data_IF_887312631794
#
_entry.id   IF_887312631794
#
_cell.length_a   1.000
_cell.length_b   1.000
_cell.length_c   1.000
_cell.angle_alpha   90.00
_cell.angle_beta   90.00
_cell.angle_gamma   90.00
#
_symmetry.space_group_name_H-M   'P 1'
#
loop_
_entity.id
_entity.type
_entity.pdbx_description
1 polymer ?
#
# COMPACT_ATOMS: atom_id res chain seq x y z
N UNK A 1 1.16 -13.63 21.88
CA UNK A 1 0.52 -14.50 20.88
C UNK A 1 -1.17 -13.34 20.07
N UNK A 2 -0.49 -12.39 18.85
CA UNK A 2 -1.58 -11.74 18.55
C UNK A 2 -2.45 -12.75 17.91
N UNK A 3 -4.09 -12.31 18.43
CA UNK A 3 -5.18 -13.09 17.73
C UNK A 3 -5.99 -12.71 16.54
N UNK A 4 -5.66 -14.05 15.85
CA UNK A 4 -5.90 -14.46 14.31
C UNK A 4 -6.82 -13.59 13.92
N UNK A 5 -7.78 -13.17 14.79
CA UNK A 5 -8.96 -12.35 14.72
C UNK A 5 -8.31 -11.05 14.30
N UNK A 6 -7.37 -10.23 14.79
CA UNK A 6 -6.67 -9.22 14.42
C UNK A 6 -6.25 -8.86 12.86
N UNK A 7 -5.81 -9.65 12.81
CA UNK A 7 -5.03 -9.85 11.38
C UNK A 7 -6.32 -9.98 9.91
N UNK A 8 -7.60 -10.88 10.43
CA UNK A 8 -8.94 -10.69 9.54
C UNK A 8 -9.38 -9.30 9.60
N UNK A 9 -9.41 -8.70 10.91
CA UNK A 9 -9.97 -7.74 10.94
C UNK A 9 -9.31 -6.92 9.65
N UNK A 10 -7.98 -6.19 9.85
CA UNK A 10 -7.03 -5.48 9.45
C UNK A 10 -6.76 -5.82 7.28
N UNK A 11 -7.10 -7.15 7.63
CA UNK A 11 -7.45 -7.60 6.20
C UNK A 11 -8.78 -7.02 5.55
N UNK A 12 -9.87 -7.44 5.88
CA UNK A 12 -10.94 -6.82 5.76
C UNK A 12 -10.68 -5.03 5.60
N UNK A 13 -10.14 -4.23 6.38
CA UNK A 13 -10.02 -2.99 6.40
C UNK A 13 -8.96 -3.02 5.24
N UNK A 14 -7.85 -2.93 4.88
CA UNK A 14 -7.42 -3.10 3.28
C UNK A 14 -7.96 -3.04 2.47
N UNK A 15 -9.32 -4.41 2.32
CA UNK A 15 -9.93 -4.38 1.40
C UNK A 15 -10.79 -3.31 1.28
N UNK A 16 -11.29 -2.77 1.98
CA UNK A 16 -11.77 -1.59 2.18
C UNK A 16 -11.26 -0.33 1.91
N UNK A 17 -10.64 -0.22 2.41
CA UNK A 17 -9.28 0.82 1.71
C UNK A 17 -9.46 1.14 0.31
N UNK A 18 -8.78 -0.16 -0.11
CA UNK A 18 -8.48 -0.30 -1.45
C UNK A 18 -9.66 -0.09 -2.31
N UNK A 19 -10.73 -0.47 -2.62
CA UNK A 19 -12.38 -0.78 -3.30
C UNK A 19 -12.43 0.42 -2.86
N UNK A 20 -12.37 1.83 -1.58
CA UNK A 20 -12.63 3.02 -1.36
C UNK A 20 -11.71 3.59 -2.93
N UNK A 21 -10.09 3.76 -2.73
CA UNK A 21 -9.19 4.45 -3.56
C UNK A 21 -9.65 4.08 -5.30
N UNK A 22 -9.91 2.84 -5.23
CA UNK A 22 -10.36 2.41 -6.54
C UNK A 22 -11.49 3.12 -7.15
N UNK A 23 -12.69 3.36 -6.52
CA UNK A 23 -14.06 3.35 -6.96
C UNK A 23 -13.82 4.88 -7.34
N UNK A 24 -13.50 5.64 -6.35
CA UNK A 24 -13.72 6.93 -5.90
C UNK A 24 -12.37 7.64 -6.39
N UNK A 25 -11.29 7.70 -6.76
CA UNK A 25 -10.22 8.33 -6.92
C UNK A 25 -9.23 8.00 -7.65
N UNK A 26 -9.37 6.38 -8.32
CA UNK A 26 -8.46 5.75 -9.22
C UNK A 26 -9.96 5.97 -10.65
N UNK A 27 -11.05 5.30 -10.86
CA UNK A 27 -12.23 5.25 -11.72
C UNK A 27 -13.12 6.35 -11.77
N UNK A 28 -12.98 7.26 -10.89
CA UNK A 28 -13.81 8.39 -11.09
C UNK A 28 -13.09 9.82 -11.96
N UNK A 29 -14.21 9.54 -12.92
CA UNK A 29 -13.78 10.69 -13.71
C UNK A 29 -13.89 12.28 -13.00
N UNK A 30 -14.56 12.60 -12.30
CA UNK A 30 -14.92 13.87 -12.12
C UNK A 30 -14.00 14.51 -10.84
N UNK A 31 -13.35 13.59 -9.97
CA UNK A 31 -12.38 14.23 -9.08
C UNK A 31 -10.76 14.85 -9.53
N UNK A 32 -10.29 16.08 -8.87
CA UNK A 32 -9.93 16.89 -9.34
C UNK A 32 -8.55 15.97 -9.36
N UNK A 33 -7.56 16.55 -10.14
CA UNK A 33 -6.20 15.62 -10.21
C UNK A 33 -5.27 15.79 -8.93
N UNK A 34 -5.44 16.75 -8.38
CA UNK A 34 -4.88 17.54 -6.92
C UNK A 34 -5.19 16.53 -6.30
N UNK A 35 -7.28 16.59 -5.90
CA UNK A 35 -7.03 15.55 -4.78
C UNK A 35 -7.17 14.47 -5.19
N UNK A 36 -7.01 13.98 -6.36
CA UNK A 36 -6.47 12.41 -6.38
C UNK A 36 -5.25 11.92 -6.21
N UNK A 37 -4.06 12.67 -6.12
CA UNK A 37 -2.79 12.92 -6.24
C UNK A 37 -2.69 13.29 -4.77
N UNK A 38 -3.72 13.57 -3.38
CA UNK A 38 -3.70 13.42 -2.30
C UNK A 38 -4.21 12.23 -1.52
N UNK A 39 -5.42 12.13 -2.22
CA UNK A 39 -6.12 10.72 -1.96
C UNK A 39 -5.21 9.45 -2.00
N UNK A 40 -4.41 9.13 -3.30
CA UNK A 40 -3.57 8.24 -2.99
C UNK A 40 -2.74 7.74 -2.09
N UNK A 41 -2.30 9.12 -2.17
CA UNK A 41 -1.01 9.01 -0.82
C UNK A 41 -1.50 9.11 0.64
N UNK A 42 -3.04 9.45 1.11
CA UNK A 42 -3.48 9.17 2.10
C UNK A 42 -3.90 7.87 2.14
N UNK A 43 -4.22 6.73 1.39
CA UNK A 43 -4.91 5.67 1.27
C UNK A 43 -3.58 4.80 1.54
N UNK A 44 -2.57 5.12 1.06
CA UNK A 44 -1.14 4.67 0.78
C UNK A 44 -0.82 4.51 2.53
N UNK A 45 -0.35 5.91 2.82
CA UNK A 45 -0.56 5.86 4.19
C UNK A 45 -1.12 4.87 5.61
N UNK A 46 -2.60 5.11 4.85
CA UNK A 46 -3.47 4.45 5.89
C UNK A 46 -3.28 3.06 5.94
N UNK A 47 -3.22 2.51 4.63
CA UNK A 47 -3.00 0.96 4.48
C UNK A 47 -1.65 0.83 5.13
N UNK A 48 -0.57 1.41 4.98
CA UNK A 48 0.93 1.68 5.96
C UNK A 48 0.66 1.56 7.26
N UNK A 49 -0.11 1.72 7.77
CA UNK A 49 -0.46 1.94 8.87
C UNK A 49 -1.01 0.80 9.63
N UNK A 50 -2.12 0.71 9.10
CA UNK A 50 -2.82 -0.54 9.40
C UNK A 50 -1.99 -1.90 9.23
N UNK A 51 -1.39 -2.31 8.14
CA UNK A 51 -0.22 -3.41 7.94
C UNK A 51 1.15 -2.70 9.42
N UNK A 52 1.22 -1.89 9.28
CA UNK A 52 2.03 -2.29 10.59
C UNK A 52 1.57 -2.01 12.10
N UNK A 53 0.47 -1.60 12.37
CA UNK A 53 -0.15 -2.09 13.71
C UNK A 53 0.27 -4.01 13.71
N UNK A 54 -0.30 -4.89 12.68
CA UNK A 54 -0.15 -5.91 12.68
C UNK A 54 1.36 -7.06 12.90
N UNK A 55 2.19 -5.95 11.77
CA UNK A 55 3.17 -6.42 12.24
C UNK A 55 4.43 -6.20 13.52
N UNK A 56 3.69 -4.99 14.09
CA UNK A 56 4.84 -4.03 15.12
C UNK A 56 4.64 -5.23 16.48
N UNK A 57 3.68 -6.15 16.47
CA UNK A 57 3.25 -6.91 17.28
C UNK A 57 4.15 -8.45 16.86
N UNK A 58 4.44 -9.06 15.60
CA UNK A 58 4.56 -9.83 15.19
C UNK A 58 5.87 -10.33 16.17
N UNK A 59 6.00 -11.75 16.01
CA UNK A 59 7.10 -12.43 16.43
C UNK A 59 8.89 -12.21 15.14
N UNK A 60 8.03 -11.99 14.40
CA UNK A 60 9.09 -11.67 13.25
C UNK A 60 9.40 -10.16 13.02
N UNK A 61 10.33 -9.94 13.67
CA UNK A 61 10.09 -8.42 13.48
C UNK A 61 11.10 -7.88 12.23
N UNK A 62 11.48 -8.49 11.20
CA UNK A 62 11.93 -8.00 9.95
C UNK A 62 10.86 -7.82 9.32
N UNK A 63 9.64 -8.73 9.41
CA UNK A 63 8.60 -8.21 8.12
C UNK A 63 7.94 -6.60 8.84
N UNK A 64 7.93 -6.21 9.74
CA UNK A 64 7.69 -4.85 10.06
C UNK A 64 9.00 -4.08 9.15
N UNK A 65 9.71 -4.43 9.08
CA UNK A 65 10.92 -3.47 8.68
C UNK A 65 10.74 -3.50 7.11
N UNK A 66 10.72 -4.47 6.89
CA UNK A 66 10.28 -4.62 5.11
C UNK A 66 8.95 -4.06 4.91
N UNK A 67 7.52 -3.74 5.76
CA UNK A 67 6.58 -3.49 5.31
C UNK A 67 6.76 -1.80 5.01
N UNK A 68 7.27 -1.53 6.01
CA UNK A 68 7.81 0.09 6.28
C UNK A 68 8.66 0.55 5.44
N UNK A 69 9.27 -0.15 5.17
CA UNK A 69 10.58 0.16 4.24
C UNK A 69 10.25 0.49 2.80
N UNK A 70 9.26 -0.70 2.44
CA UNK A 70 8.78 -1.06 1.18
C UNK A 70 7.42 0.82 0.87
N UNK A 71 7.01 0.75 1.52
CA UNK A 71 5.70 1.82 1.95
C UNK A 71 6.48 3.19 1.94
N UNK A 72 7.79 3.38 2.45
CA UNK A 72 8.16 4.58 2.51
C UNK A 72 8.66 4.76 1.40
N UNK A 73 9.38 3.60 0.52
CA UNK A 73 10.10 3.61 -0.79
C UNK A 73 9.40 4.11 -1.43
N UNK A 74 8.02 3.61 -2.04
CA UNK A 74 6.60 3.64 -3.00
C UNK A 74 6.42 5.11 -2.65
N UNK A 75 6.02 5.60 -1.50
CA UNK A 75 5.50 6.92 -0.94
C UNK A 75 6.51 7.65 -2.01
N UNK A 76 7.58 7.68 -1.97
CA UNK A 76 9.05 8.30 -2.43
C UNK A 76 9.16 8.36 -3.88
N UNK A 77 8.78 7.39 -4.60
CA UNK A 77 8.50 6.85 -5.89
C UNK A 77 7.68 7.85 -6.44
N UNK A 78 6.27 7.35 -5.69
CA UNK A 78 4.83 7.87 -6.63
C UNK A 78 5.25 9.56 -6.15
N UNK A 79 5.32 10.63 -5.22
CA UNK A 79 5.47 11.68 -4.67
C UNK A 79 6.71 12.06 -5.91
N UNK A 80 7.68 11.80 -5.85
CA UNK A 80 8.76 12.04 -6.77
C UNK A 80 8.72 12.16 -7.73
N UNK A 81 7.97 10.84 -8.97
CA UNK A 81 7.67 11.00 -9.90
C UNK A 81 6.89 11.78 -10.72
N UNK A 82 5.37 12.07 -9.66
CA UNK A 82 4.39 12.87 -9.47
C UNK A 82 4.94 14.71 -9.71
N UNK A 83 5.89 14.96 -8.77
CA UNK A 83 6.37 16.36 -8.69
C UNK A 83 6.90 16.10 -9.89
N UNK A 84 8.07 15.40 -10.45
CA UNK A 84 8.81 15.16 -11.45
C UNK A 84 8.18 15.61 -13.02
N UNK A 85 6.82 15.03 -13.31
CA UNK A 85 6.22 15.16 -14.23
C UNK A 85 5.51 16.23 -14.63
N UNK A 86 5.28 17.32 -13.84
CA UNK A 86 4.87 18.53 -13.66
C UNK A 86 5.91 19.56 -14.58
N UNK A 87 6.97 19.22 -14.69
CA UNK A 87 8.87 19.54 -15.17
C UNK A 87 8.62 18.83 -16.58
N UNK A 88 9.13 17.50 -16.81
CA UNK A 88 9.40 16.80 -17.33
C UNK A 88 8.86 16.51 -18.38
N UNK A 89 7.83 15.99 -18.03
CA UNK A 89 6.17 15.68 -18.65
C UNK A 89 6.63 13.77 -18.97
N UNK A 90 6.63 13.26 -19.02
CA UNK A 90 7.10 11.82 -19.03
C UNK A 90 5.85 10.71 -19.81
N UNK A 91 5.78 10.23 -20.40
CA UNK A 91 5.19 9.49 -21.54
C UNK A 91 4.11 8.54 -20.65
N UNK A 92 2.75 8.28 -21.34
CA UNK A 92 1.31 7.84 -20.75
C UNK A 92 2.61 6.41 -20.06
N UNK A 93 2.93 5.67 -21.07
CA UNK A 93 3.53 4.30 -20.45
C UNK A 93 4.38 4.19 -19.36
N UNK A 94 5.12 4.88 -19.69
CA UNK A 94 5.42 5.17 -17.53
C UNK A 94 4.83 5.24 -16.73
N UNK A 95 4.19 6.32 -17.18
CA UNK A 95 3.19 6.75 -15.97
C UNK A 95 2.09 5.37 -15.44
N UNK A 96 1.52 5.06 -16.16
CA UNK A 96 0.72 3.23 -16.48
C UNK A 96 1.92 2.40 -15.41
N UNK A 97 3.08 2.33 -15.41
CA UNK A 97 3.82 1.74 -14.78
C UNK A 97 3.82 1.86 -13.38
N UNK A 98 4.16 3.53 -12.92
CA UNK A 98 4.09 4.08 -11.87
C UNK A 98 2.68 3.73 -11.12
N UNK A 99 1.58 3.73 -12.20
CA UNK A 99 0.09 3.58 -11.35
C UNK A 99 0.01 2.20 -10.81
N UNK A 100 0.34 1.39 -11.74
CA UNK A 100 0.12 -0.40 -11.51
C UNK A 100 1.19 -0.26 -10.05
N UNK A 101 2.45 -0.10 -10.02
CA UNK A 101 3.03 -0.03 -8.93
C UNK A 101 2.53 0.59 -7.70
N UNK A 102 1.68 1.71 -7.32
CA UNK A 102 0.80 2.22 -7.09
C UNK A 102 -0.22 1.38 -6.43
N UNK A 103 -1.46 0.78 -7.21
CA UNK A 103 -2.41 0.01 -6.85
C UNK A 103 -2.36 -1.36 -6.73
N UNK A 104 -1.07 -1.69 -7.02
CA UNK A 104 -0.62 -2.75 -6.09
C UNK A 104 -0.33 -2.68 -4.96
N UNK A 105 0.39 -1.74 -4.34
CA UNK A 105 0.51 -1.40 -3.37
C UNK A 105 -0.60 -1.22 -2.16
N UNK A 106 -1.25 -0.34 -2.96
CA UNK A 106 -3.01 -0.28 -2.69
C UNK A 106 -4.06 -1.69 -2.05
N UNK A 107 -3.01 -2.73 -2.73
CA UNK A 107 -4.28 -3.72 -2.56
C UNK A 107 -3.89 -4.63 -1.63
N UNK A 108 -4.87 -5.76 -1.07
CA UNK A 108 -4.71 -6.65 0.05
C UNK A 108 -3.50 -7.64 -0.71
N UNK A 109 -2.86 -7.38 -1.76
CA UNK A 109 -1.75 -8.89 -2.09
C UNK A 109 -0.49 -8.49 -0.99
N UNK A 110 -0.01 -7.12 -0.92
CA UNK A 110 1.05 -6.63 -0.11
C UNK A 110 1.28 -7.57 1.12
N UNK A 111 0.05 -7.51 1.72
CA UNK A 111 -0.04 -8.07 2.95
C UNK A 111 -0.61 -9.32 3.55
N UNK A 112 -1.65 -10.08 2.21
CA UNK A 112 -1.25 -11.57 2.30
C UNK A 112 0.05 -12.09 2.05
N UNK A 113 0.71 -11.85 0.64
CA UNK A 113 2.21 -12.29 1.08
C UNK A 113 3.03 -11.98 2.14
N UNK A 114 3.44 -11.06 3.06
CA UNK A 114 3.92 -10.82 4.48
C UNK A 114 3.05 -11.66 5.49
N UNK A 115 1.79 -11.88 5.37
CA UNK A 115 0.99 -12.86 5.96
C UNK A 115 1.55 -14.10 5.61
N UNK A 116 1.34 -14.54 4.43
CA UNK A 116 2.21 -16.31 4.20
C UNK A 116 3.74 -16.33 4.58
N UNK A 117 4.65 -15.14 4.37
CA UNK A 117 5.96 -15.21 4.51
C UNK A 117 6.29 -15.54 6.04
N UNK A 118 5.49 -15.11 7.00
CA UNK A 118 5.54 -14.98 8.63
C UNK A 118 4.95 -16.41 8.47
N UNK A 119 4.02 -17.17 8.02
CA UNK A 119 3.09 -18.43 8.48
C UNK A 119 4.59 -19.14 8.21
N UNK A 120 5.25 -19.20 6.64
CA UNK A 120 6.09 -20.07 6.46
C UNK A 120 7.71 -20.02 7.40
N UNK A 121 7.59 -18.88 7.94
CA UNK A 121 8.65 -18.70 8.86
C UNK A 121 8.81 -19.35 10.24
N UNK A 122 7.54 -19.43 10.49
CA UNK A 122 6.81 -20.21 11.56
C UNK A 122 6.93 -21.40 11.49
N UNK A 123 6.68 -22.46 10.80
CA UNK A 123 6.88 -23.63 10.38
C UNK A 123 8.40 -23.94 10.02
N UNK A 124 9.50 -23.24 9.94
CA UNK A 124 10.50 -23.57 10.50
C UNK A 124 11.41 -23.51 11.85
N UNK A 125 10.63 -23.16 12.76
CA UNK A 125 10.57 -23.09 14.37
C UNK A 125 10.01 -23.83 14.69
#
# INVERSE_FOLDING_TARGET
MQNKWVRWLCLVLIIVLAWIELQFFTEASNVAEYTRQIAHILFLLAIMGVGYYVWAKSTVKWLKVVWVATYVFVLLLVFGIGALNRVVHFNIDFLDEIHQVRVFFSSPIPFLMTWVLEYLQKQKQ
#
